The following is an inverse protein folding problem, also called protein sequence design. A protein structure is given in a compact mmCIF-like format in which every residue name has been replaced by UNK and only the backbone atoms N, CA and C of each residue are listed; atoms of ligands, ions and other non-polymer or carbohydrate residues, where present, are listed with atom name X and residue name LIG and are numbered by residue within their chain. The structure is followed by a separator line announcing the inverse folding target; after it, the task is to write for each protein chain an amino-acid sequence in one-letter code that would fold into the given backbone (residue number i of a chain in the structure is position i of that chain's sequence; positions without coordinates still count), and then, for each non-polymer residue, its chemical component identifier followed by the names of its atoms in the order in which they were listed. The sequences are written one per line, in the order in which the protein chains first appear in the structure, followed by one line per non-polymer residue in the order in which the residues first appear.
data_IF_452112681556
#
_entry.id   IF_452112681556
#
_cell.length_a   1.000
_cell.length_b   1.000
_cell.length_c   1.000
_cell.angle_alpha   90.00
_cell.angle_beta   90.00
_cell.angle_gamma   90.00
#
_symmetry.space_group_name_H-M   'P 1'
#
loop_
_entity.id
_entity.type
_entity.pdbx_description
1 polymer ?
#
# COMPACT_ATOMS: atom_id res chain seq x y z
N UNK A 1 -50.94 42.38 -20.48
CA UNK A 1 -50.57 43.00 -19.87
C UNK A 1 -50.93 42.31 -18.18
N UNK A 2 -50.49 41.47 -17.39
CA UNK A 2 -49.14 40.49 -17.45
C UNK A 2 -49.08 39.23 -17.64
N UNK A 3 -47.97 38.88 -17.95
CA UNK A 3 -47.85 37.32 -18.29
C UNK A 3 -47.66 36.36 -16.69
N UNK A 4 -48.19 35.08 -16.79
CA UNK A 4 -47.80 33.43 -16.18
C UNK A 4 -46.79 33.40 -15.80
N UNK A 5 -45.66 33.55 -15.10
CA UNK A 5 -44.57 33.12 -14.48
C UNK A 5 -44.87 31.90 -13.82
N UNK A 6 -44.77 30.52 -14.26
CA UNK A 6 -44.77 29.64 -14.18
C UNK A 6 -43.31 29.50 -13.54
N UNK A 7 -42.47 29.40 -12.64
CA UNK A 7 -41.66 29.01 -11.98
C UNK A 7 -41.26 27.61 -11.72
N UNK A 8 -40.18 26.77 -13.01
CA UNK A 8 -40.45 25.59 -12.78
C UNK A 8 -38.67 25.09 -11.81
N UNK A 9 -39.26 25.24 -10.53
CA UNK A 9 -37.88 25.44 -9.77
C UNK A 9 -37.43 23.43 -9.97
N UNK A 10 -36.61 23.68 -11.11
CA UNK A 10 -35.61 22.13 -11.13
C UNK A 10 -35.23 22.05 -9.69
N UNK A 11 -35.77 21.13 -9.02
CA UNK A 11 -34.84 20.71 -7.30
C UNK A 11 -33.30 19.87 -8.65
N UNK A 12 -32.70 20.28 -8.93
CA UNK A 12 -31.39 20.21 -8.69
C UNK A 12 -30.81 19.20 -8.01
N UNK A 13 -30.98 17.45 -8.58
CA UNK A 13 -30.59 16.63 -7.78
C UNK A 13 -29.07 17.11 -7.16
N UNK A 14 -28.66 17.70 -5.50
CA UNK A 14 -27.38 17.46 -5.36
C UNK A 14 -26.91 16.26 -5.15
N UNK A 15 -26.18 15.58 -6.36
CA UNK A 15 -25.60 14.53 -6.22
C UNK A 15 -24.43 14.78 -5.73
N UNK A 16 -24.29 14.43 -4.49
CA UNK A 16 -23.24 14.14 -3.88
C UNK A 16 -22.14 13.69 -4.76
N UNK A 17 -21.42 14.18 -5.48
CA UNK A 17 -19.97 13.73 -6.15
C UNK A 17 -19.06 13.61 -5.50
N UNK A 18 -19.13 13.76 -4.32
CA UNK A 18 -18.07 12.86 -3.28
C UNK A 18 -18.51 11.74 -3.02
N UNK A 19 -17.41 10.88 -4.18
CA UNK A 19 -17.02 9.41 -4.34
C UNK A 19 -17.08 8.74 -2.84
N UNK A 20 -17.91 8.21 -2.44
CA UNK A 20 -17.87 6.93 -1.36
C UNK A 20 -17.12 5.86 -1.75
N UNK A 21 -15.39 6.31 -1.22
CA UNK A 21 -14.52 5.68 -2.39
C UNK A 21 -14.45 4.58 -1.28
N UNK A 22 -15.11 2.93 -1.92
CA UNK A 22 -14.94 1.94 -1.20
C UNK A 22 -13.52 1.27 -0.59
N UNK A 23 -13.46 1.69 0.52
CA UNK A 23 -12.17 0.62 1.04
C UNK A 23 -12.45 -0.87 0.65
N UNK A 24 -11.57 -1.43 -0.46
CA UNK A 24 -11.51 -2.66 -0.84
C UNK A 24 -11.24 -3.67 0.44
N UNK A 25 -11.46 -4.43 1.28
CA UNK A 25 -11.54 -5.51 2.22
C UNK A 25 -10.28 -6.33 1.70
N UNK A 26 -9.36 -6.89 2.54
CA UNK A 26 -8.34 -7.81 2.17
C UNK A 26 -9.00 -8.97 1.74
N UNK A 27 -8.38 -9.76 1.02
CA UNK A 27 -9.11 -11.13 0.73
C UNK A 27 -8.94 -12.03 1.74
N UNK A 28 -10.17 -12.76 2.76
CA UNK A 28 -10.19 -13.76 3.44
C UNK A 28 -10.14 -15.29 3.59
N UNK A 29 -10.61 -15.34 1.78
CA UNK A 29 -10.54 -16.81 1.35
C UNK A 29 -9.74 -16.87 0.48
N UNK A 30 -8.66 -16.85 0.85
CA UNK A 30 -7.24 -17.19 -0.25
C UNK A 30 -7.32 -18.38 -0.80
N UNK A 31 -6.72 -18.77 -1.75
CA UNK A 31 -6.81 -19.67 -2.64
C UNK A 31 -4.87 -20.55 -2.40
N UNK A 32 -4.38 -21.49 -2.52
CA UNK A 32 -3.06 -22.14 -2.14
C UNK A 32 -2.28 -21.41 -2.98
N UNK A 33 -2.65 -20.45 -4.07
CA UNK A 33 -1.29 -19.77 -5.09
C UNK A 33 -1.39 -18.27 -4.23
N UNK A 34 -2.71 -17.44 -4.09
CA UNK A 34 -2.81 -16.15 -3.39
C UNK A 34 -1.91 -16.37 -1.77
N UNK A 35 -2.12 -17.58 -1.05
CA UNK A 35 -1.38 -17.96 0.00
C UNK A 35 0.30 -18.53 0.02
N UNK A 36 0.52 -18.43 -1.02
CA UNK A 36 2.05 -18.93 -1.52
C UNK A 36 2.78 -17.07 -1.48
N UNK A 37 1.92 -17.06 -2.43
CA UNK A 37 2.22 -15.91 -2.94
C UNK A 37 2.38 -14.59 -1.50
N UNK A 38 1.82 -14.21 -0.33
CA UNK A 38 1.73 -13.72 0.82
C UNK A 38 2.92 -13.71 1.43
N UNK A 39 3.00 -15.29 1.64
CA UNK A 39 4.53 -15.85 1.91
C UNK A 39 5.62 -14.82 1.75
N UNK A 40 5.42 -15.30 0.13
CA UNK A 40 6.82 -14.74 -0.45
C UNK A 40 6.84 -13.34 -0.61
N UNK A 41 5.74 -12.54 -0.14
CA UNK A 41 5.56 -11.21 -0.42
C UNK A 41 6.23 -10.70 1.56
N UNK A 42 5.61 -11.74 2.32
CA UNK A 42 5.94 -11.51 3.67
C UNK A 42 7.74 -12.00 4.07
N UNK A 43 8.64 -12.55 3.52
CA UNK A 43 10.06 -12.74 3.11
C UNK A 43 10.49 -11.61 3.20
N UNK A 44 10.38 -10.85 1.65
CA UNK A 44 10.77 -10.20 0.77
C UNK A 44 10.56 -8.72 2.18
N UNK A 45 9.41 -8.47 2.66
CA UNK A 45 9.36 -7.89 3.83
C UNK A 45 9.99 -7.58 5.00
N UNK A 46 10.00 -9.01 5.50
CA UNK A 46 11.07 -9.16 6.70
C UNK A 46 12.58 -9.19 6.05
N UNK A 47 13.15 -9.17 5.22
CA UNK A 47 14.02 -9.00 4.35
C UNK A 47 14.74 -7.99 4.42
N UNK A 48 13.95 -6.88 3.46
CA UNK A 48 13.70 -5.77 3.40
C UNK A 48 13.98 -4.71 4.25
N UNK A 49 12.57 -4.73 4.78
CA UNK A 49 12.01 -3.43 5.95
C UNK A 49 12.03 -4.16 7.55
N UNK A 50 12.07 -5.04 7.68
CA UNK A 50 12.19 -5.20 9.15
C UNK A 50 12.96 -4.38 10.03
N UNK A 51 14.51 -4.01 9.62
CA UNK A 51 15.00 -3.77 10.23
C UNK A 51 14.73 -2.32 11.07
N UNK A 52 14.19 -1.35 10.08
CA UNK A 52 13.43 -0.34 10.76
C UNK A 52 12.24 -0.46 11.15
N UNK A 53 11.20 -1.15 10.48
CA UNK A 53 10.08 -0.77 10.62
C UNK A 53 9.58 -2.31 11.57
N UNK A 54 10.47 -3.13 12.14
CA UNK A 54 9.76 -3.67 13.24
C UNK A 54 9.16 -3.41 14.50
N UNK A 55 8.53 -4.21 15.07
CA UNK A 55 7.87 -3.57 16.66
C UNK A 55 9.21 -3.39 17.24
N UNK A 56 9.20 -2.08 17.50
CA UNK A 56 10.39 -1.59 18.47
C UNK A 56 11.44 -0.79 17.63
N UNK A 57 11.51 -0.89 16.68
CA UNK A 57 12.38 -0.42 15.78
C UNK A 57 12.05 0.90 15.62
N UNK A 58 13.69 1.58 15.09
CA UNK A 58 13.85 3.42 14.83
C UNK A 58 12.91 3.59 13.79
N UNK A 59 12.13 2.52 13.03
CA UNK A 59 10.79 3.46 12.25
C UNK A 59 9.26 3.16 11.99
N UNK A 60 9.60 2.67 13.55
CA UNK A 60 8.17 1.57 13.36
C UNK A 60 7.07 2.82 13.94
N UNK A 61 7.00 3.68 14.66
CA UNK A 61 6.02 4.69 14.55
C UNK A 61 5.67 5.40 13.48
N UNK A 62 6.65 5.33 12.51
CA UNK A 62 6.43 5.85 10.73
C UNK A 62 5.15 4.66 9.96
N UNK A 63 5.70 3.68 10.18
CA UNK A 63 5.18 2.35 9.74
C UNK A 63 5.61 0.97 10.39
N UNK A 64 4.14 0.53 11.19
CA UNK A 64 4.87 -1.09 11.78
C UNK A 64 4.49 -2.06 10.46
N UNK A 65 5.75 -2.84 10.91
CA UNK A 65 5.58 -3.84 9.51
C UNK A 65 4.74 -4.98 10.26
N UNK A 66 3.33 -5.08 10.64
CA UNK A 66 2.52 -5.71 10.82
C UNK A 66 1.10 -5.78 10.12
N UNK A 67 0.91 -6.99 9.92
CA UNK A 67 -0.19 -7.35 8.67
C UNK A 67 -0.99 -6.64 9.10
N UNK A 68 -1.83 -6.04 10.01
CA UNK A 68 -3.28 -5.42 10.27
C UNK A 68 -3.06 -3.82 10.41
N UNK A 69 -1.29 -3.40 10.92
CA UNK A 69 -1.53 -2.00 10.93
C UNK A 69 -1.21 -1.32 9.38
N UNK A 70 -0.29 -2.61 8.32
CA UNK A 70 -0.70 -2.15 7.36
C UNK A 70 -1.45 -1.56 6.24
N UNK A 71 -2.45 -2.58 6.59
CA UNK A 71 -3.97 -2.46 6.01
C UNK A 71 -4.62 -1.31 6.74
N UNK A 72 -4.81 -1.25 7.90
CA UNK A 72 -5.42 -0.34 9.08
C UNK A 72 -4.82 1.13 8.88
N UNK A 73 -3.35 1.25 8.67
CA UNK A 73 -3.11 2.52 8.38
C UNK A 73 -2.60 2.96 6.62
N UNK A 74 -2.93 1.96 6.09
CA UNK A 74 -3.49 2.20 4.41
C UNK A 74 -2.11 1.91 3.74
N UNK A 75 -0.75 1.87 4.26
CA UNK A 75 -0.04 1.35 3.38
C UNK A 75 0.10 0.72 2.78
N UNK A 76 -0.89 -0.57 2.77
CA UNK A 76 -1.31 -1.24 1.50
C UNK A 76 -2.95 -1.16 1.71
N UNK A 77 -2.80 -1.09 0.52
CA UNK A 77 -4.68 -1.21 0.01
C UNK A 77 -4.68 -2.45 -0.96
N UNK A 78 -5.62 -3.47 -0.47
CA UNK A 78 -5.71 -4.52 -0.97
C UNK A 78 -6.43 -4.06 -2.72
N UNK A 79 -5.70 -5.52 -3.57
CA UNK A 79 -6.62 -4.77 -4.83
C UNK A 79 -6.21 -3.69 -5.94
N UNK A 80 -5.44 -2.65 -4.79
CA UNK A 80 -4.75 -1.38 -5.77
C UNK A 80 -3.40 -0.87 -5.09
N UNK A 81 -2.23 -1.37 -5.93
CA UNK A 81 -0.70 -1.69 -5.61
C UNK A 81 -1.18 -0.37 -6.13
N UNK A 82 -1.47 0.64 -6.74
CA UNK A 82 -0.98 1.98 -7.28
C UNK A 82 -1.96 2.88 -6.20
N UNK A 83 -2.47 3.05 -5.33
CA UNK A 83 -2.88 3.41 -4.40
C UNK A 83 -2.09 3.20 -2.90
N UNK A 84 -1.55 1.93 -2.89
CA UNK A 84 -0.70 1.40 -1.43
C UNK A 84 1.07 2.27 -1.40
N UNK A 85 0.45 3.01 -0.79
CA UNK A 85 1.81 4.16 -0.01
C UNK A 85 3.17 3.18 0.34
N UNK A 86 3.09 1.98 0.55
CA UNK A 86 3.93 0.96 0.97
C UNK A 86 4.93 0.83 -0.56
N UNK A 87 3.91 0.14 -1.73
CA UNK A 87 4.52 -0.44 -2.88
C UNK A 87 5.34 1.40 -3.65
N UNK A 88 4.68 2.38 -4.14
CA UNK A 88 5.10 3.63 -4.06
C UNK A 88 6.62 3.91 -3.42
N UNK A 89 6.20 3.89 -2.45
CA UNK A 89 7.69 4.43 -1.32
C UNK A 89 8.99 3.13 -2.20
N UNK A 90 8.68 1.89 -2.45
CA UNK A 90 9.97 1.29 -2.70
C UNK A 90 10.02 1.71 -4.07
N UNK A 91 9.19 1.57 -5.08
CA UNK A 91 9.67 1.31 -6.07
C UNK A 91 10.13 3.34 -6.84
N UNK A 92 9.52 4.27 -6.22
CA UNK A 92 10.39 5.76 -6.14
C UNK A 92 11.36 5.46 -5.78
N UNK A 93 11.76 4.90 -4.92
CA UNK A 93 13.33 4.85 -4.18
C UNK A 93 13.49 5.93 -3.05
N UNK A 94 12.13 5.76 -2.42
CA UNK A 94 12.11 6.39 -0.61
C UNK A 94 12.16 5.96 0.07
N UNK A 95 13.26 5.22 0.23
CA UNK A 95 13.81 3.97 1.05
C UNK A 95 15.27 4.82 1.54
N UNK A 96 15.50 4.99 2.41
CA UNK A 96 17.28 4.85 2.86
C UNK A 96 17.87 3.26 2.39
N UNK A 97 19.02 4.38 1.26
CA UNK A 97 19.70 2.99 0.50
C UNK A 97 21.09 3.37 0.33
N UNK A 98 21.93 2.26 0.26
CA UNK A 98 23.58 2.40 -0.59
C UNK A 98 23.71 3.77 -1.06
N UNK A 99 24.66 4.11 -1.14
CA UNK A 99 25.09 5.38 -1.67
C UNK A 99 25.28 5.20 -3.64
N UNK A 100 25.28 3.89 -3.50
CA UNK A 100 25.04 3.39 -5.23
C UNK A 100 24.09 3.40 -5.58
N UNK A 101 23.64 2.67 -4.94
CA UNK A 101 21.74 2.83 -5.21
C UNK A 101 20.54 3.75 -5.22
N UNK A 102 21.39 4.37 -4.70
CA UNK A 102 20.03 6.35 -4.11
C UNK A 102 20.09 7.32 -5.10
N UNK A 103 18.61 7.24 -5.44
CA UNK A 103 18.62 7.86 -6.87
C UNK A 103 19.05 9.81 -6.49
N UNK A 104 19.34 10.29 -7.56
CA UNK A 104 20.24 11.39 -7.87
C UNK A 104 19.06 12.63 -6.98
N UNK A 105 19.50 13.00 -5.89
CA UNK A 105 19.04 14.94 -5.43
C UNK A 105 18.00 14.27 -4.29
N UNK A 106 17.88 12.34 -3.93
CA UNK A 106 17.08 12.44 -2.73
C UNK A 106 17.95 13.03 -1.28
N UNK A 107 17.82 12.88 -0.02
CA UNK A 107 18.64 12.75 1.32
C UNK A 107 19.31 11.61 1.42
N UNK A 108 19.71 10.87 0.71
CA UNK A 108 19.75 9.32 1.94
C UNK A 108 20.20 9.15 3.01
N UNK A 109 19.66 8.74 3.76
CA UNK A 109 20.18 8.47 5.19
C UNK A 109 21.11 7.20 4.86
N UNK A 110 22.41 7.23 4.24
CA UNK A 110 23.45 6.32 3.95
C UNK A 110 23.80 5.26 5.21
N UNK A 111 23.41 5.51 6.01
CA UNK A 111 24.11 5.06 7.47
C UNK A 111 23.09 4.34 8.28
N UNK A 112 21.76 4.54 7.60
CA UNK A 112 20.68 3.29 7.88
C UNK A 112 20.11 2.42 6.72
N UNK A 113 20.95 2.38 5.35
CA UNK A 113 20.65 1.94 4.28
C UNK A 113 21.13 0.96 4.14
N UNK A 114 19.90 -0.13 2.97
CA UNK A 114 20.26 -1.69 2.53
C UNK A 114 20.47 -1.30 0.60
N UNK A 115 20.88 -2.62 0.03
CA UNK A 115 20.89 -2.34 -1.11
C UNK A 115 19.48 -2.15 -1.65
N UNK A 116 19.18 -1.81 -2.42
CA UNK A 116 17.50 -1.18 -3.48
C UNK A 116 17.12 -2.76 -3.32
N UNK A 117 15.89 -2.82 -2.95
CA UNK A 117 14.60 -4.11 -3.29
C UNK A 117 15.10 -4.79 -5.03
N UNK A 118 15.26 -5.59 -5.17
CA UNK A 118 15.20 -6.46 -6.58
C UNK A 118 14.44 -6.48 -7.40
N UNK A 119 14.07 -6.14 -8.42
CA UNK A 119 12.76 -5.91 -9.22
C UNK A 119 11.99 -7.16 -8.92
N UNK A 120 12.16 -8.04 -9.37
CA UNK A 120 11.82 -9.19 -8.89
C UNK A 120 10.76 -9.31 -7.42
N UNK A 121 11.85 -8.87 -6.65
CA UNK A 121 10.89 -9.00 -5.15
C UNK A 121 10.36 -8.03 -4.97
N UNK A 122 10.30 -6.87 -5.87
CA UNK A 122 9.63 -5.62 -5.87
C UNK A 122 8.03 -6.14 -6.48
N UNK A 123 8.13 -6.68 -7.26
CA UNK A 123 7.01 -7.84 -8.05
C UNK A 123 6.03 -8.21 -7.37
N UNK A 124 6.68 -9.55 -6.53
CA UNK A 124 6.15 -10.10 -5.30
C UNK A 124 5.30 -9.06 -4.97
N UNK A 125 5.58 -7.96 -4.20
CA UNK A 125 4.92 -7.33 -3.46
C UNK A 125 4.10 -6.95 -4.62
N UNK A 126 3.75 -6.26 -5.63
CA UNK A 126 2.79 -5.89 -6.63
C UNK A 126 1.66 -6.77 -6.79
N UNK A 127 2.03 -8.13 -7.22
CA UNK A 127 1.32 -9.32 -7.25
C UNK A 127 0.60 -9.67 -5.81
N UNK A 128 0.99 -9.41 -4.52
CA UNK A 128 0.51 -10.08 -3.94
C UNK A 128 -0.67 -8.74 -3.30
N UNK A 129 0.15 -7.65 -3.27
CA UNK A 129 -1.14 -6.27 -2.84
C UNK A 129 -2.24 -6.38 -4.35
N UNK A 130 -1.72 -7.33 -5.22
CA UNK A 130 -3.15 -6.93 -6.48
C UNK A 130 -4.09 -8.29 -6.34
N UNK A 131 -3.79 -9.34 -5.93
CA UNK A 131 -4.09 -10.49 -5.59
C UNK A 131 -4.87 -10.46 -4.04
N UNK A 132 -5.49 -9.40 -3.78
CA UNK A 132 -5.95 -8.73 -2.61
C UNK A 132 -5.24 -8.59 -1.18
N UNK A 133 -3.86 -9.21 -1.28
CA UNK A 133 -3.27 -8.57 -0.03
C UNK A 133 -3.59 -9.69 0.74
N UNK A 134 -3.53 -11.10 0.95
CA UNK A 134 -4.16 -12.11 1.89
C UNK A 134 -3.32 -11.99 2.95
N UNK A 135 -3.82 -12.53 3.73
CA UNK A 135 -2.87 -12.64 5.65
C UNK A 135 -2.16 -13.34 5.02
N UNK A 136 -0.49 -12.96 5.21
CA UNK A 136 0.67 -14.22 5.43
C UNK A 136 0.53 -15.31 6.45
N UNK A 137 -0.38 -14.69 7.67
CA UNK A 137 0.05 -15.58 9.13
C UNK A 137 -1.28 -16.72 8.40
N UNK A 138 -1.87 -17.04 7.46
CA UNK A 138 -2.53 -17.39 6.83
C UNK A 138 -1.76 -18.90 5.85
N UNK A 139 -0.85 -18.09 5.45
CA UNK A 139 -0.02 -19.17 4.80
C UNK A 139 0.99 -20.44 5.30
N UNK A 140 0.67 -20.16 6.36
CA UNK A 140 1.62 -21.30 7.47
C UNK A 140 0.73 -22.27 8.32
N UNK A 141 -0.27 -22.06 8.13
CA UNK A 141 -1.82 -22.85 8.48
C UNK A 141 -2.40 -23.62 7.53
#
# INVERSE_FOLDING_TARGET
VKPTLIALLALGSCICLYGCESVKLPLKNANKKQLKLAADAHQVLQKHCRQCHGKGDSQSDEMLLEYEALIEDKFVRPWDTQRSKLYRVIAKGDMPREEKDAPAGLFPRYDIGGPAVPEEELELIKQWINAGAPNWEKAGK
#
